data_IF_428573636556
#
_entry.id   IF_428573636556
#
_cell.length_a   1.000
_cell.length_b   1.000
_cell.length_c   1.000
_cell.angle_alpha   90.00
_cell.angle_beta   90.00
_cell.angle_gamma   90.00
#
_symmetry.space_group_name_H-M   'P 1'
#
loop_
_entity.id
_entity.type
_entity.pdbx_description
1 polymer ?
#
# COMPACT_ATOMS: atom_id res chain seq x y z
N UNK A 1 -9.33 -4.93 17.55
CA UNK A 1 -7.98 -5.57 17.38
C UNK A 1 -8.62 -7.20 16.66
N UNK A 2 -8.21 -6.85 15.44
CA UNK A 2 -8.93 -8.30 14.35
C UNK A 2 -8.01 -9.64 15.10
N UNK A 3 -8.97 -10.13 15.78
CA UNK A 3 -8.38 -11.72 15.88
C UNK A 3 -9.58 -12.75 15.25
N UNK A 4 -8.89 -12.76 13.89
CA UNK A 4 -9.51 -13.90 13.02
C UNK A 4 -8.29 -14.96 13.51
N UNK A 5 -9.01 -15.93 14.71
CA UNK A 5 -8.37 -16.98 14.43
C UNK A 5 -9.31 -17.95 14.36
N UNK A 6 -8.97 -18.82 12.71
CA UNK A 6 -9.40 -19.55 12.38
C UNK A 6 -9.19 -21.09 12.78
N UNK A 7 -10.01 -21.84 13.60
CA UNK A 7 -9.43 -22.68 14.43
C UNK A 7 -8.27 -24.06 14.52
N UNK A 8 -7.54 -23.72 13.30
CA UNK A 8 -6.64 -24.77 12.68
C UNK A 8 -4.86 -24.20 12.95
N UNK A 9 -4.70 -22.99 13.60
CA UNK A 9 -3.31 -22.25 13.91
C UNK A 9 -2.51 -22.74 15.40
N UNK A 10 -1.56 -23.61 15.71
CA UNK A 10 -1.07 -23.67 16.95
C UNK A 10 -0.80 -22.84 17.84
N UNK A 11 -1.09 -21.32 17.19
CA UNK A 11 -0.70 -20.41 18.27
C UNK A 11 -1.57 -19.60 18.94
N UNK A 12 -2.95 -20.38 18.64
CA UNK A 12 -3.87 -20.14 19.29
C UNK A 12 -4.79 -20.74 20.78
N UNK A 13 -3.76 -21.29 21.72
CA UNK A 13 -4.92 -21.70 22.41
C UNK A 13 -4.53 -20.82 23.58
N UNK A 14 -5.11 -19.51 23.88
CA UNK A 14 -5.39 -18.77 24.21
C UNK A 14 -7.00 -18.71 24.88
N UNK A 15 -6.70 -19.69 26.06
CA UNK A 15 -8.43 -19.24 26.98
C UNK A 15 -8.64 -17.94 27.30
N UNK A 16 -10.00 -17.49 26.25
CA UNK A 16 -10.32 -16.16 26.66
C UNK A 16 -11.46 -15.93 27.51
N UNK A 17 -11.81 -15.01 28.45
CA UNK A 17 -12.64 -15.63 29.46
C UNK A 17 -13.94 -14.78 28.33
N UNK A 18 -15.42 -15.16 28.89
CA UNK A 18 -16.57 -14.23 28.31
C UNK A 18 -16.51 -12.75 28.40
N UNK A 19 -16.04 -12.65 29.77
CA UNK A 19 -15.79 -10.75 29.79
C UNK A 19 -14.70 -10.91 28.56
N UNK A 20 -13.89 -11.39 27.92
CA UNK A 20 -12.31 -10.50 27.15
C UNK A 20 -13.16 -10.79 26.06
N UNK A 21 -14.24 -10.62 25.71
CA UNK A 21 -15.20 -11.15 24.73
C UNK A 21 -15.47 -9.61 23.54
N UNK A 22 -15.21 -9.11 22.78
CA UNK A 22 -15.46 -7.46 22.41
C UNK A 22 -17.01 -7.44 22.32
N UNK A 23 -17.77 -6.80 22.91
CA UNK A 23 -18.96 -6.92 22.69
C UNK A 23 -19.77 -6.62 21.37
N UNK A 24 -19.10 -5.20 20.99
CA UNK A 24 -19.19 -4.78 19.53
C UNK A 24 -17.51 -5.05 18.61
N UNK A 25 -18.17 -5.18 17.42
CA UNK A 25 -16.57 -5.34 16.64
C UNK A 25 -16.80 -4.09 15.71
N UNK A 26 -15.78 -3.04 15.52
CA UNK A 26 -16.07 -2.42 14.12
C UNK A 26 -15.78 -3.34 12.87
N UNK A 27 -16.29 -2.68 11.46
CA UNK A 27 -15.60 -2.78 10.17
C UNK A 27 -14.87 -2.76 9.79
N UNK A 28 -14.30 -3.46 8.64
CA UNK A 28 -12.64 -3.35 8.39
C UNK A 28 -11.85 -2.05 8.28
N UNK A 29 -13.01 -1.06 7.47
CA UNK A 29 -12.51 0.13 7.48
C UNK A 29 -13.04 1.27 8.79
N UNK A 30 -13.30 0.86 9.71
CA UNK A 30 -13.55 1.49 10.79
C UNK A 30 -14.84 2.74 11.07
N UNK A 31 -15.60 2.78 10.06
CA UNK A 31 -16.41 3.89 10.16
C UNK A 31 -18.08 3.20 10.21
N UNK A 32 -18.29 1.37 10.76
CA UNK A 32 -19.58 1.22 11.01
C UNK A 32 -19.21 0.37 12.26
N UNK A 33 -19.87 0.63 13.60
CA UNK A 33 -19.89 -0.25 15.01
C UNK A 33 -21.25 -1.45 14.18
N UNK A 34 -20.25 -2.90 14.71
CA UNK A 34 -21.47 -3.77 13.79
C UNK A 34 -22.30 -4.24 13.13
N UNK A 35 -21.50 -3.95 11.83
CA UNK A 35 -22.29 -4.20 10.35
C UNK A 35 -23.01 -4.91 10.41
N UNK A 36 -24.30 -4.78 9.48
CA UNK A 36 -25.26 -5.72 9.46
C UNK A 36 -24.92 -6.75 8.38
N UNK A 37 -25.26 -7.98 8.82
CA UNK A 37 -24.62 -9.19 8.35
C UNK A 37 -25.81 -8.93 6.62
N UNK A 38 -24.91 -9.58 5.86
CA UNK A 38 -25.10 -9.57 4.18
C UNK A 38 -25.09 -10.67 3.99
N UNK A 39 -25.64 -11.76 3.03
CA UNK A 39 -24.99 -13.15 2.85
C UNK A 39 -23.85 -13.21 1.58
N UNK A 40 -24.70 -11.69 0.64
CA UNK A 40 -23.47 -11.30 -0.44
C UNK A 40 -22.55 -10.83 -0.30
N UNK A 41 -21.94 -10.35 1.06
CA UNK A 41 -21.06 -9.39 1.33
C UNK A 41 -19.73 -10.36 2.66
N UNK A 42 -18.59 -9.24 2.42
CA UNK A 42 -17.75 -10.05 2.89
C UNK A 42 -17.91 -10.30 4.79
N UNK A 43 -17.76 -10.72 5.38
CA UNK A 43 -18.11 -10.51 7.00
C UNK A 43 -17.55 -9.89 7.66
N UNK A 44 -18.10 -9.06 8.35
CA UNK A 44 -17.46 -7.89 9.31
C UNK A 44 -17.10 -6.37 8.10
N UNK A 45 -18.03 -6.79 7.21
CA UNK A 45 -17.36 -5.40 5.90
C UNK A 45 -18.77 -4.88 5.90
N UNK A 46 -19.13 -3.16 6.12
CA UNK A 46 -19.56 -2.53 6.07
C UNK A 46 -20.90 -2.37 4.61
N UNK A 47 -19.90 -2.75 3.38
CA UNK A 47 -20.40 -3.06 2.19
C UNK A 47 -20.25 -1.12 1.61
N UNK A 48 -19.93 -0.43 2.14
CA UNK A 48 -19.55 0.93 1.74
C UNK A 48 -17.68 1.01 1.08
N UNK A 49 -17.66 2.11 0.54
CA UNK A 49 -16.62 2.63 -0.34
C UNK A 49 -15.56 2.50 1.23
N UNK A 50 -14.34 2.01 1.04
CA UNK A 50 -13.36 1.79 2.29
C UNK A 50 -12.72 3.43 2.79
N UNK A 51 -12.21 4.08 1.88
CA UNK A 51 -12.36 5.34 2.03
C UNK A 51 -10.59 5.64 3.16
N UNK A 52 -9.87 5.10 3.12
CA UNK A 52 -8.95 4.99 4.09
C UNK A 52 -7.55 5.67 3.22
N UNK A 53 -7.30 6.23 3.81
CA UNK A 53 -6.08 7.24 3.36
C UNK A 53 -5.10 6.12 2.70
N UNK A 54 -4.60 6.04 1.67
CA UNK A 54 -3.54 5.22 1.09
C UNK A 54 -1.89 5.08 2.02
N UNK A 55 -1.44 4.04 2.03
CA UNK A 55 0.13 3.93 2.38
C UNK A 55 0.68 3.52 1.44
N UNK A 56 1.88 3.94 1.02
CA UNK A 56 2.71 5.33 1.68
C UNK A 56 1.63 6.49 1.09
N UNK A 57 1.73 7.69 1.92
CA UNK A 57 0.90 8.99 1.97
C UNK A 57 1.03 9.36 0.60
N UNK A 58 -0.36 9.35 -0.59
CA UNK A 58 0.44 9.90 -1.86
C UNK A 58 -1.08 11.42 -2.23
N UNK A 59 -1.85 11.70 -0.98
CA UNK A 59 -3.40 12.08 -1.08
C UNK A 59 -4.41 11.73 -1.40
N UNK A 60 -4.22 10.17 -1.71
CA UNK A 60 -5.20 9.32 -2.25
C UNK A 60 -5.81 8.67 -1.38
N UNK A 61 -7.03 8.38 -1.44
CA UNK A 61 -8.27 7.39 -0.95
C UNK A 61 -8.38 6.48 -0.91
N UNK A 62 -8.61 5.14 -0.25
CA UNK A 62 -9.10 3.95 -1.04
C UNK A 62 -10.26 3.64 -1.37
N UNK A 63 -10.66 3.11 -2.87
CA UNK A 63 -11.80 3.61 -3.76
C UNK A 63 -12.42 1.81 -3.71
N UNK A 64 -12.01 1.12 -3.02
CA UNK A 64 -12.09 -0.31 -2.98
C UNK A 64 -13.43 -0.19 -2.01
N UNK A 65 -14.49 -1.21 -1.97
CA UNK A 65 -15.36 -1.41 -1.40
C UNK A 65 -14.90 -1.69 0.74
N UNK A 66 -15.00 -1.70 1.63
CA UNK A 66 -14.82 -2.70 2.88
C UNK A 66 -14.58 -4.00 2.65
N UNK A 67 -12.72 -3.84 2.77
CA UNK A 67 -12.18 -4.87 2.39
C UNK A 67 -11.08 -4.97 3.82
N UNK A 68 -10.74 -6.81 3.94
CA UNK A 68 -9.83 -7.28 4.78
C UNK A 68 -8.80 -6.69 4.55
N UNK A 69 -7.98 -7.00 5.31
CA UNK A 69 -6.55 -6.22 4.97
C UNK A 69 -5.95 -4.99 4.94
N UNK A 70 -4.45 -4.96 4.93
CA UNK A 70 -4.44 -3.55 4.04
C UNK A 70 -4.75 -3.23 2.81
N UNK A 71 -5.03 -1.69 2.85
CA UNK A 71 -4.92 -1.77 1.23
C UNK A 71 -3.88 -1.51 0.23
N UNK A 72 -4.42 -1.86 -1.18
CA UNK A 72 -3.35 -1.64 -1.90
C UNK A 72 -2.73 -0.47 -2.56
N UNK A 73 -1.86 -0.56 -3.46
CA UNK A 73 -1.20 0.37 -4.03
C UNK A 73 -1.93 1.91 -4.29
N UNK A 74 -1.71 2.78 -4.48
CA UNK A 74 -2.66 3.47 -5.31
C UNK A 74 -2.98 3.56 -6.82
N UNK A 75 -3.84 2.98 -7.44
CA UNK A 75 -4.04 2.98 -8.77
C UNK A 75 -4.45 4.28 -9.21
N UNK A 76 -4.32 5.60 -8.89
CA UNK A 76 -4.11 6.76 -9.45
C UNK A 76 -3.07 6.99 -10.48
N UNK A 77 -3.66 6.87 -12.09
CA UNK A 77 -2.33 7.35 -12.82
C UNK A 77 -1.80 9.15 -12.50
N UNK A 78 -0.58 9.25 -12.74
CA UNK A 78 0.26 10.38 -12.27
C UNK A 78 1.50 10.52 -14.02
N UNK A 79 1.94 11.60 -13.75
CA UNK A 79 2.84 11.84 -14.81
C UNK A 79 3.99 11.61 -13.57
N UNK A 80 4.82 10.73 -13.97
CA UNK A 80 6.80 10.85 -13.51
C UNK A 80 7.45 11.08 -14.13
N UNK A 81 8.24 12.38 -14.01
CA UNK A 81 9.74 12.42 -14.85
C UNK A 81 10.94 10.73 -14.26
N UNK A 82 11.75 10.50 -15.17
CA UNK A 82 12.98 9.38 -15.00
C UNK A 82 13.77 10.13 -14.39
N UNK A 83 14.20 9.23 -13.33
CA UNK A 83 15.34 9.65 -12.25
C UNK A 83 16.72 10.36 -12.88
N UNK A 84 16.64 10.41 -14.33
CA UNK A 84 17.62 11.25 -14.78
C UNK A 84 17.06 12.37 -15.23
N UNK A 85 16.11 12.77 -15.15
CA UNK A 85 15.47 14.15 -15.64
C UNK A 85 15.91 14.40 -17.33
N UNK A 86 16.18 13.51 -17.97
CA UNK A 86 16.40 13.84 -19.33
C UNK A 86 15.27 13.18 -20.22
N UNK A 87 14.75 12.47 -19.93
CA UNK A 87 13.56 12.02 -20.43
C UNK A 87 11.77 12.63 -20.28
N UNK A 88 11.27 12.87 -21.15
CA UNK A 88 9.65 13.58 -20.98
C UNK A 88 9.19 13.00 -19.79
N UNK A 89 8.03 13.48 -19.15
CA UNK A 89 7.19 12.74 -18.46
C UNK A 89 6.50 11.93 -19.02
N UNK A 90 6.22 10.66 -18.09
CA UNK A 90 5.79 9.14 -18.46
C UNK A 90 4.79 8.89 -17.63
N UNK A 91 3.79 8.48 -18.24
CA UNK A 91 2.24 8.06 -17.32
C UNK A 91 2.70 6.60 -16.33
N UNK A 92 2.72 6.92 -15.28
CA UNK A 92 2.83 5.54 -13.94
C UNK A 92 1.37 5.51 -12.91
N UNK A 93 1.76 4.35 -12.34
CA UNK A 93 0.84 4.00 -11.06
C UNK A 93 1.39 4.95 -10.22
N UNK A 94 0.60 5.91 -9.12
CA UNK A 94 1.16 6.70 -8.45
C UNK A 94 1.92 5.99 -7.08
N UNK A 95 1.28 4.61 -6.75
CA UNK A 95 1.93 3.31 -6.25
C UNK A 95 2.81 2.70 -6.12
N UNK A 96 3.35 2.92 -7.86
CA UNK A 96 5.10 2.72 -8.32
C UNK A 96 5.31 3.81 -9.09
N UNK A 97 5.70 5.20 -8.55
CA UNK A 97 5.96 6.50 -9.19
C UNK A 97 6.80 6.10 -9.61
N UNK A 98 8.31 5.10 -8.74
CA UNK A 98 9.78 5.00 -9.60
C UNK A 98 9.70 4.62 -11.22
N UNK A 99 10.68 4.99 -11.63
CA UNK A 99 10.80 5.13 -13.07
C UNK A 99 12.40 5.77 -13.69
N UNK A 100 12.63 4.73 -14.45
CA UNK A 100 13.95 4.81 -15.56
C UNK A 100 13.95 4.54 -16.95
N UNK A 101 14.25 5.47 -17.43
CA UNK A 101 14.51 5.25 -19.37
C UNK A 101 15.37 4.18 -19.37
N UNK A 102 16.10 3.68 -18.75
CA UNK A 102 17.10 2.74 -19.09
C UNK A 102 18.41 3.23 -19.95
N UNK A 103 18.52 4.18 -19.95
CA UNK A 103 19.89 5.32 -20.54
C UNK A 103 21.21 4.95 -19.70
N UNK A 104 22.22 5.52 -20.13
CA UNK A 104 23.20 5.29 -19.44
C UNK A 104 23.26 6.53 -18.65
N UNK A 105 23.83 6.61 -17.41
CA UNK A 105 23.62 7.96 -16.54
C UNK A 105 24.65 9.03 -16.59
N UNK A 106 25.82 8.53 -17.32
CA UNK A 106 26.91 9.76 -17.54
C UNK A 106 27.21 10.93 -16.61
N UNK A 107 26.90 10.78 -15.50
CA UNK A 107 27.12 12.36 -15.03
C UNK A 107 27.95 11.92 -14.06
N UNK A 108 28.77 13.14 -13.40
CA UNK A 108 29.97 13.41 -13.28
C UNK A 108 29.85 12.50 -11.86
N UNK A 109 30.99 11.92 -11.54
CA UNK A 109 30.98 11.34 -10.03
C UNK A 109 31.51 12.41 -9.19
N UNK A 110 31.21 12.17 -7.99
CA UNK A 110 31.84 13.13 -6.62
C UNK A 110 33.55 13.34 -6.88
N UNK A 111 34.41 12.26 -7.49
CA UNK A 111 35.65 12.93 -7.70
C UNK A 111 36.34 13.67 -9.12
N UNK A 112 35.20 14.10 -9.75
CA UNK A 112 34.49 15.04 -10.61
C UNK A 112 36.03 14.46 -11.94
N UNK A 113 36.33 13.20 -12.04
CA UNK A 113 37.42 12.99 -13.52
C UNK A 113 36.11 11.64 -13.63
N UNK A 114 35.47 11.23 -13.24
CA UNK A 114 34.76 9.83 -13.63
C UNK A 114 33.41 10.11 -13.81
N UNK A 115 32.79 9.46 -14.95
CA UNK A 115 31.55 9.54 -15.49
C UNK A 115 30.91 8.16 -15.02
N UNK A 116 29.15 8.46 -14.56
CA UNK A 116 28.89 6.99 -14.00
C UNK A 116 28.37 6.16 -15.35
N UNK A 117 28.80 4.79 -15.10
CA UNK A 117 29.06 3.92 -16.54
C UNK A 117 27.65 3.05 -16.36
N UNK A 118 26.45 3.61 -14.80
CA UNK A 118 25.73 2.46 -14.55
C UNK A 118 24.40 2.90 -15.41
N UNK A 119 23.68 1.98 -15.67
CA UNK A 119 22.19 2.32 -16.26
C UNK A 119 21.25 2.71 -15.53
N UNK A 120 20.86 3.87 -15.62
CA UNK A 120 19.35 4.10 -14.28
C UNK A 120 18.78 2.77 -13.90
N UNK A 121 18.80 2.38 -13.01
CA UNK A 121 18.56 0.84 -12.46
C UNK A 121 18.08 1.34 -10.90
N UNK A 122 16.84 1.08 -10.55
CA UNK A 122 16.06 1.80 -9.88
C UNK A 122 16.82 1.54 -8.18
N UNK A 123 17.81 1.70 -8.42
CA UNK A 123 18.90 1.18 -7.08
C UNK A 123 19.70 2.45 -6.12
N UNK A 124 19.25 3.59 -7.18
CA UNK A 124 19.92 4.77 -6.49
C UNK A 124 19.16 5.28 -4.95
N UNK A 125 18.33 4.26 -5.15
CA UNK A 125 17.74 4.93 -3.29
C UNK A 125 17.98 5.00 -2.12
N UNK A 126 19.18 3.77 -2.35
CA UNK A 126 19.92 3.22 -1.71
C UNK A 126 21.38 3.66 -0.87
N UNK A 127 21.71 4.31 -1.44
CA UNK A 127 23.56 4.90 -1.08
C UNK A 127 23.70 6.75 -1.74
N UNK A 128 23.23 7.22 -0.92
CA UNK A 128 23.19 8.36 -0.94
C UNK A 128 23.97 8.61 0.49
#
# INVERSE_FOLDING_TARGET
IIIYCSSFSPKCRTEFDQKDTPKRYLCYCHKEIDPQFNPWSIPHSCGQTCGKRLIPECGHICLLLCHPGPCPPCPKQINVLCYCNQSGPTARRCGFKGWSCGKACSKLLSCQQHRCEQVYFIFHEKFG
#
